data_IF_333622284831
#
_entry.id   IF_333622284831
#
_cell.length_a   1.000
_cell.length_b   1.000
_cell.length_c   1.000
_cell.angle_alpha   90.00
_cell.angle_beta   90.00
_cell.angle_gamma   90.00
#
_symmetry.space_group_name_H-M   'P 1'
#
loop_
_entity.id
_entity.type
_entity.pdbx_description
1 polymer ?
#
# COMPACT_ATOMS: atom_id res chain seq x y z
N UNK A 1 -11.41 -60.01 -56.55
CA UNK A 1 -11.67 -60.50 -55.26
C UNK A 1 -12.32 -60.62 -54.38
N UNK A 2 -13.12 -61.58 -53.83
CA UNK A 2 -14.35 -61.31 -52.90
C UNK A 2 -13.35 -61.55 -51.49
N UNK A 3 -13.94 -60.73 -50.56
CA UNK A 3 -13.06 -60.28 -49.44
C UNK A 3 -13.74 -61.58 -48.58
N UNK A 4 -14.13 -62.72 -48.48
CA UNK A 4 -14.64 -63.83 -48.11
C UNK A 4 -13.56 -64.32 -47.45
N UNK A 5 -13.03 -64.99 -46.20
CA UNK A 5 -11.86 -65.53 -45.63
C UNK A 5 -11.93 -67.48 -46.29
N UNK A 6 -11.17 -67.89 -46.34
CA UNK A 6 -10.54 -69.20 -46.76
C UNK A 6 -11.82 -70.64 -46.34
N UNK A 7 -12.33 -71.04 -46.78
CA UNK A 7 -13.10 -71.88 -46.33
C UNK A 7 -13.47 -73.14 -46.99
N UNK A 8 -12.88 -74.05 -46.38
CA UNK A 8 -12.36 -75.56 -47.07
C UNK A 8 -13.94 -76.83 -47.05
N UNK A 9 -14.24 -77.14 -48.17
CA UNK A 9 -15.30 -77.96 -48.45
C UNK A 9 -15.12 -79.10 -48.99
N UNK A 10 -15.61 -80.20 -48.23
CA UNK A 10 -15.46 -81.84 -48.64
C UNK A 10 -16.87 -82.24 -48.55
N UNK A 11 -16.80 -82.57 -50.24
CA UNK A 11 -17.50 -82.93 -50.94
C UNK A 11 -18.32 -84.08 -50.65
N UNK A 12 -17.75 -85.19 -50.26
CA UNK A 12 -17.84 -86.69 -49.69
C UNK A 12 -18.74 -86.08 -48.78
N UNK A 13 -19.16 -85.20 -47.60
CA UNK A 13 -19.58 -85.28 -46.72
C UNK A 13 -21.00 -83.93 -46.70
N UNK A 14 -20.54 -82.85 -47.69
CA UNK A 14 -21.38 -82.08 -47.88
C UNK A 14 -21.22 -80.59 -46.93
N UNK A 15 -19.75 -80.93 -46.11
CA UNK A 15 -19.76 -79.75 -44.83
C UNK A 15 -18.63 -78.86 -45.46
N UNK A 16 -19.09 -77.68 -45.00
CA UNK A 16 -18.19 -76.50 -45.47
C UNK A 16 -18.10 -75.63 -43.90
N UNK A 17 -16.41 -75.85 -43.60
CA UNK A 17 -16.50 -75.24 -42.60
C UNK A 17 -15.35 -73.98 -42.64
N UNK A 18 -15.43 -72.81 -42.14
CA UNK A 18 -15.05 -71.55 -41.96
C UNK A 18 -13.96 -71.64 -41.59
N UNK A 19 -12.64 -71.63 -41.82
CA UNK A 19 -11.40 -71.57 -40.49
C UNK A 19 -10.43 -70.40 -40.48
N UNK A 20 -10.87 -69.52 -40.80
CA UNK A 20 -10.89 -67.94 -40.80
C UNK A 20 -10.89 -67.71 -39.82
N UNK A 21 -9.69 -67.35 -38.75
CA UNK A 21 -9.73 -67.14 -37.56
C UNK A 21 -9.60 -65.43 -37.35
N UNK A 22 -10.18 -65.00 -38.09
CA UNK A 22 -10.19 -63.41 -38.57
C UNK A 22 -11.51 -62.69 -37.57
N UNK A 23 -11.32 -61.76 -36.42
CA UNK A 23 -12.11 -61.12 -35.46
C UNK A 23 -13.31 -60.34 -36.92
N UNK A 24 -14.77 -60.06 -37.23
CA UNK A 24 -15.29 -59.45 -37.56
C UNK A 24 -15.26 -57.88 -37.48
N UNK A 25 -14.86 -57.09 -38.60
CA UNK A 25 -14.69 -55.89 -38.48
C UNK A 25 -15.98 -54.76 -37.90
N UNK A 26 -16.01 -54.40 -36.87
CA UNK A 26 -17.47 -53.65 -35.77
C UNK A 26 -17.43 -52.44 -37.30
N UNK A 27 -18.96 -52.76 -37.01
CA UNK A 27 -19.73 -51.32 -37.60
C UNK A 27 -19.66 -50.03 -37.19
N UNK A 28 -18.58 -49.16 -37.59
CA UNK A 28 -18.67 -47.81 -37.32
C UNK A 28 -19.70 -47.01 -37.65
N UNK A 29 -20.96 -47.17 -38.21
CA UNK A 29 -21.92 -46.80 -38.52
C UNK A 29 -22.64 -45.98 -37.08
N UNK A 30 -22.85 -45.75 -36.01
CA UNK A 30 -23.37 -45.86 -34.54
C UNK A 30 -22.83 -44.34 -34.40
N UNK A 31 -23.42 -42.86 -34.12
CA UNK A 31 -22.20 -41.62 -33.82
C UNK A 31 -21.99 -42.19 -32.23
N UNK A 32 -20.78 -42.09 -31.95
CA UNK A 32 -20.66 -42.15 -30.65
C UNK A 32 -20.99 -40.99 -29.39
N UNK A 33 -22.33 -41.25 -29.21
CA UNK A 33 -22.73 -40.15 -27.84
C UNK A 33 -21.97 -40.08 -26.54
N UNK A 34 -20.89 -41.40 -26.19
CA UNK A 34 -20.01 -41.27 -25.48
C UNK A 34 -18.91 -40.14 -25.36
N UNK A 35 -18.57 -39.79 -26.80
CA UNK A 35 -17.70 -38.73 -26.75
C UNK A 35 -18.28 -37.43 -27.01
N UNK A 36 -19.71 -37.15 -27.12
CA UNK A 36 -20.50 -35.73 -26.93
C UNK A 36 -20.76 -35.60 -25.73
N UNK A 37 -21.62 -37.07 -25.03
CA UNK A 37 -21.28 -36.60 -23.54
C UNK A 37 -20.00 -36.16 -22.63
N UNK A 38 -19.21 -36.45 -22.63
CA UNK A 38 -17.42 -35.70 -22.07
C UNK A 38 -17.44 -34.49 -22.91
N UNK A 39 -17.34 -34.13 -23.82
CA UNK A 39 -17.80 -32.91 -24.29
C UNK A 39 -18.26 -31.79 -23.74
N UNK A 40 -19.34 -32.39 -23.30
CA UNK A 40 -20.59 -31.85 -22.77
C UNK A 40 -20.41 -31.43 -21.24
N UNK A 41 -19.62 -32.57 -20.29
CA UNK A 41 -19.33 -32.62 -19.03
C UNK A 41 -18.19 -31.55 -18.80
N UNK A 42 -16.73 -31.62 -20.26
CA UNK A 42 -15.82 -31.02 -19.67
C UNK A 42 -16.01 -29.27 -20.17
N UNK A 43 -17.46 -29.16 -21.10
CA UNK A 43 -17.61 -27.55 -21.34
C UNK A 43 -18.49 -27.22 -19.60
N UNK A 44 -19.27 -28.24 -19.13
CA UNK A 44 -19.89 -27.75 -17.88
C UNK A 44 -19.03 -27.69 -16.81
N UNK A 45 -17.71 -28.34 -16.48
CA UNK A 45 -16.87 -28.66 -15.47
C UNK A 45 -15.88 -26.83 -15.86
N UNK A 46 -16.16 -26.89 -17.34
CA UNK A 46 -15.24 -25.20 -17.44
C UNK A 46 -15.88 -24.18 -17.21
N UNK A 47 -17.61 -24.15 -17.18
CA UNK A 47 -18.22 -23.51 -17.08
C UNK A 47 -18.28 -23.16 -15.36
N UNK A 48 -18.38 -24.19 -15.17
CA UNK A 48 -18.34 -24.20 -12.96
C UNK A 48 -17.19 -23.89 -12.73
N UNK A 49 -16.08 -24.22 -13.12
CA UNK A 49 -14.67 -23.91 -12.90
C UNK A 49 -14.54 -21.81 -12.94
N UNK A 50 -15.35 -21.65 -14.34
CA UNK A 50 -15.07 -19.89 -14.78
C UNK A 50 -15.72 -18.98 -13.54
N UNK A 51 -16.89 -19.98 -13.07
CA UNK A 51 -18.49 -19.84 -12.08
C UNK A 51 -17.41 -19.29 -11.16
N UNK A 52 -16.71 -20.72 -10.43
CA UNK A 52 -15.88 -20.83 -9.23
C UNK A 52 -15.28 -19.61 -9.35
N UNK A 53 -13.78 -19.43 -10.51
CA UNK A 53 -12.92 -17.98 -9.92
C UNK A 53 -13.81 -16.61 -10.18
N UNK A 54 -14.75 -16.55 -11.53
CA UNK A 54 -15.50 -15.31 -10.79
C UNK A 54 -16.11 -14.87 -9.28
N UNK A 55 -16.91 -16.10 -8.66
CA UNK A 55 -16.84 -15.75 -7.17
C UNK A 55 -15.72 -15.69 -6.06
N UNK A 56 -14.48 -16.39 -6.24
CA UNK A 56 -13.52 -15.87 -5.81
C UNK A 56 -13.40 -14.66 -5.84
N UNK A 57 -13.11 -13.86 -7.57
CA UNK A 57 -12.53 -12.73 -7.58
C UNK A 57 -13.55 -11.72 -6.73
N UNK A 58 -14.85 -12.19 -6.91
CA UNK A 58 -15.78 -11.20 -6.34
C UNK A 58 -16.12 -10.93 -4.88
N UNK A 59 -15.52 -11.99 -4.01
CA UNK A 59 -15.02 -12.31 -2.93
C UNK A 59 -13.13 -11.49 -2.21
N UNK A 60 -12.57 -11.51 -3.11
CA UNK A 60 -11.56 -10.91 -3.24
C UNK A 60 -11.62 -9.51 -3.11
N UNK A 61 -12.45 -9.06 -3.92
CA UNK A 61 -12.56 -7.60 -4.41
C UNK A 61 -13.50 -6.80 -3.10
N UNK A 62 -14.28 -7.51 -2.79
CA UNK A 62 -15.13 -7.65 -1.70
C UNK A 62 -14.49 -7.54 -0.06
N UNK A 63 -13.30 -8.20 0.20
CA UNK A 63 -12.26 -8.48 1.01
C UNK A 63 -11.30 -7.20 1.12
N UNK A 64 -11.18 -7.03 -0.31
CA UNK A 64 -10.26 -5.68 -0.74
C UNK A 64 -10.60 -4.81 -0.53
N UNK A 65 -12.02 -4.39 -0.65
CA UNK A 65 -13.01 -3.39 -0.64
C UNK A 65 -12.68 -2.73 1.14
N UNK A 66 -13.22 -4.32 2.17
CA UNK A 66 -13.25 -4.05 3.44
C UNK A 66 -12.29 -3.62 4.08
N UNK A 67 -10.69 -3.88 3.49
CA UNK A 67 -9.35 -3.72 3.56
C UNK A 67 -8.91 -2.22 4.05
N UNK A 68 -9.42 -1.84 2.31
CA UNK A 68 -8.66 -0.41 1.52
C UNK A 68 -9.50 0.67 2.25
N UNK A 69 -10.76 0.32 2.68
CA UNK A 69 -11.44 1.91 3.41
C UNK A 69 -11.06 1.98 4.59
N UNK A 70 -10.37 3.41 5.05
CA UNK A 70 -10.38 3.65 6.34
C UNK A 70 -11.44 3.77 7.44
N UNK A 71 -12.25 3.00 7.21
CA UNK A 71 -13.49 2.99 8.41
C UNK A 71 -13.19 1.88 8.54
N UNK A 72 -13.21 1.79 9.98
CA UNK A 72 -13.33 0.58 10.66
C UNK A 72 -14.85 -0.47 11.00
N UNK A 73 -14.52 -1.44 10.77
CA UNK A 73 -15.97 -2.33 11.00
C UNK A 73 -15.49 -2.78 12.68
N UNK A 74 -16.64 -2.93 12.88
CA UNK A 74 -17.23 -3.33 14.38
C UNK A 74 -17.85 -4.22 14.36
N UNK A 75 -17.98 -5.55 15.28
CA UNK A 75 -18.43 -6.61 15.59
C UNK A 75 -19.56 -6.17 16.34
N UNK A 76 -20.68 -7.02 16.67
CA UNK A 76 -21.60 -6.92 17.48
C UNK A 76 -21.56 -6.72 19.04
N UNK A 77 -20.44 -7.68 19.32
CA UNK A 77 -20.17 -8.11 20.58
C UNK A 77 -19.53 -6.53 20.50
N UNK A 78 -18.68 -5.67 20.07
CA UNK A 78 -17.74 -4.90 20.07
C UNK A 78 -19.02 -3.80 20.37
N UNK A 79 -20.11 -3.94 19.82
CA UNK A 79 -20.93 -2.48 19.85
C UNK A 79 -22.10 -2.83 21.06
N UNK A 80 -22.19 -3.62 21.86
CA UNK A 80 -22.62 -4.37 22.81
C UNK A 80 -22.50 -4.16 24.18
N UNK A 81 -20.67 -3.87 23.49
CA UNK A 81 -19.54 -3.23 25.17
C UNK A 81 -20.56 -1.56 25.02
N UNK A 82 -20.63 -1.40 26.57
CA UNK A 82 -20.91 0.28 26.47
C UNK A 82 -20.02 1.39 27.44
N UNK A 83 -18.55 0.37 27.20
CA UNK A 83 -17.12 0.85 27.33
C UNK A 83 -16.71 1.27 26.40
N UNK A 84 -16.82 0.42 25.46
CA UNK A 84 -16.29 0.86 23.53
C UNK A 84 -17.35 1.48 22.83
N UNK A 85 -18.46 1.60 23.19
CA UNK A 85 -19.52 2.82 22.51
C UNK A 85 -18.92 3.59 22.02
N UNK A 86 -18.51 4.66 23.38
CA UNK A 86 -18.20 6.25 22.98
C UNK A 86 -16.87 6.20 21.99
N UNK A 87 -16.16 5.49 22.16
CA UNK A 87 -15.06 5.14 21.01
C UNK A 87 -15.35 4.72 19.36
N UNK A 88 -16.45 3.39 19.55
CA UNK A 88 -17.02 3.34 18.33
C UNK A 88 -17.88 4.45 17.93
N UNK A 89 -18.60 5.40 18.31
CA UNK A 89 -19.38 6.37 18.17
C UNK A 89 -17.84 7.47 17.49
N UNK A 90 -17.08 7.54 17.99
CA UNK A 90 -15.85 8.71 17.61
C UNK A 90 -14.98 8.09 16.39
N UNK A 91 -15.05 7.05 16.30
CA UNK A 91 -14.55 6.10 14.92
C UNK A 91 -15.11 6.56 13.64
N UNK A 92 -16.84 6.10 14.44
CA UNK A 92 -17.89 6.14 12.92
C UNK A 92 -17.75 7.87 12.58
N UNK A 93 -18.22 8.61 13.36
CA UNK A 93 -17.91 10.09 13.26
C UNK A 93 -16.66 10.96 12.22
N UNK A 94 -15.60 9.96 12.83
CA UNK A 94 -14.75 10.46 12.52
C UNK A 94 -14.24 9.85 10.52
N UNK A 95 -14.88 9.09 10.31
CA UNK A 95 -14.74 8.27 9.44
C UNK A 95 -16.10 9.07 8.29
N UNK A 96 -17.12 9.36 8.25
CA UNK A 96 -18.26 9.76 8.04
C UNK A 96 -17.39 11.50 7.64
N UNK A 97 -16.11 11.88 8.51
CA UNK A 97 -15.78 13.64 8.09
C UNK A 97 -14.94 13.07 7.10
N UNK A 98 -14.48 11.95 7.22
CA UNK A 98 -13.02 11.77 5.99
C UNK A 98 -13.93 11.61 4.59
N UNK A 99 -14.92 10.87 4.50
CA UNK A 99 -15.50 10.31 3.56
C UNK A 99 -16.28 12.08 2.87
N UNK A 100 -16.86 12.41 3.49
CA UNK A 100 -17.44 13.81 3.48
C UNK A 100 -16.13 15.01 3.22
N UNK A 101 -14.95 15.01 3.48
CA UNK A 101 -13.78 15.76 3.07
C UNK A 101 -13.07 15.14 1.38
N UNK A 102 -13.27 13.72 1.89
CA UNK A 102 -12.68 13.41 0.40
C UNK A 102 -13.47 13.80 -0.89
N UNK A 103 -15.43 13.30 -0.68
CA UNK A 103 -16.36 13.87 -1.78
C UNK A 103 -15.97 15.27 -2.06
N UNK A 104 -15.15 16.05 -1.40
CA UNK A 104 -15.29 17.49 -1.26
C UNK A 104 -13.67 17.54 -1.93
N UNK A 105 -13.00 16.69 -2.63
CA UNK A 105 -12.02 16.95 -2.82
C UNK A 105 -11.73 17.57 -4.20
N UNK A 106 -11.55 18.18 -5.05
CA UNK A 106 -11.88 18.58 -6.35
C UNK A 106 -11.28 17.66 -7.42
N UNK A 107 -12.12 17.23 -7.97
CA UNK A 107 -12.08 16.25 -9.28
C UNK A 107 -11.27 16.68 -10.73
N UNK A 108 -11.16 15.77 -11.33
CA UNK A 108 -10.96 16.16 -13.18
C UNK A 108 -11.18 14.88 -13.90
N UNK A 109 -11.72 15.41 -14.80
CA UNK A 109 -12.08 14.06 -15.81
C UNK A 109 -10.88 14.14 -16.49
N UNK A 110 -10.33 12.98 -16.79
CA UNK A 110 -9.43 12.30 -17.41
C UNK A 110 -9.69 11.24 -18.56
N UNK A 111 -9.20 11.43 -19.61
CA UNK A 111 -9.65 10.23 -20.58
C UNK A 111 -9.05 8.96 -20.34
N UNK A 112 -9.18 7.80 -20.27
CA UNK A 112 -9.26 6.36 -19.82
C UNK A 112 -9.72 5.41 -21.43
N UNK A 113 -8.71 4.47 -21.71
CA UNK A 113 -9.17 3.82 -22.63
C UNK A 113 -9.65 2.06 -21.79
N UNK A 114 -10.63 2.16 -21.75
CA UNK A 114 -11.14 0.82 -21.69
C UNK A 114 -11.21 -0.07 -23.02
N UNK A 115 -10.95 -1.24 -22.56
CA UNK A 115 -10.53 -2.64 -23.67
C UNK A 115 -12.39 -3.57 -23.46
N UNK A 116 -13.40 -3.62 -23.49
CA UNK A 116 -14.85 -4.45 -23.60
C UNK A 116 -14.24 -5.43 -24.32
N UNK A 117 -14.33 -6.76 -24.09
CA UNK A 117 -14.56 -7.92 -25.22
C UNK A 117 -16.09 -7.96 -25.55
N UNK A 118 -16.67 -8.31 -26.86
CA UNK A 118 -17.88 -8.61 -26.65
C UNK A 118 -17.89 -10.38 -26.87
N UNK A 119 -18.76 -10.67 -25.68
CA UNK A 119 -18.43 -12.23 -25.28
C UNK A 119 -19.10 -13.25 -26.43
N UNK A 120 -19.77 -12.90 -27.09
CA UNK A 120 -20.18 -13.44 -28.29
C UNK A 120 -19.25 -13.81 -29.80
N UNK A 121 -18.33 -13.14 -29.87
CA UNK A 121 -17.33 -12.49 -30.97
C UNK A 121 -15.86 -12.50 -30.43
N UNK A 122 -15.63 -12.83 -29.50
CA UNK A 122 -14.06 -12.45 -28.78
C UNK A 122 -13.59 -11.36 -29.42
N UNK A 123 -13.80 -10.31 -29.89
CA UNK A 123 -13.50 -8.89 -30.67
C UNK A 123 -13.26 -7.96 -29.63
N UNK A 124 -12.18 -7.42 -28.93
CA UNK A 124 -11.89 -5.99 -28.06
C UNK A 124 -12.20 -5.13 -29.37
N UNK A 125 -12.92 -4.19 -28.29
CA UNK A 125 -13.11 -2.71 -28.47
C UNK A 125 -12.63 -2.09 -27.60
N UNK A 126 -12.23 -1.29 -28.21
CA UNK A 126 -11.90 -0.43 -27.22
C UNK A 126 -12.36 0.96 -27.01
N UNK A 127 -12.95 1.65 -25.92
CA UNK A 127 -13.99 3.47 -25.81
C UNK A 127 -12.99 3.97 -25.14
N UNK A 128 -12.91 5.31 -25.57
CA UNK A 128 -12.31 5.51 -24.67
C UNK A 128 -13.67 6.54 -23.72
N UNK A 129 -13.31 6.79 -22.11
CA UNK A 129 -14.60 7.11 -21.19
C UNK A 129 -13.57 8.50 -20.66
N UNK A 130 -14.13 9.38 -20.55
CA UNK A 130 -13.94 10.16 -19.06
C UNK A 130 -14.43 9.62 -17.63
N UNK A 131 -12.91 9.65 -16.89
CA UNK A 131 -13.22 9.03 -15.45
C UNK A 131 -12.95 10.02 -15.04
N UNK A 132 -13.87 10.11 -13.43
CA UNK A 132 -13.46 11.40 -12.81
C UNK A 132 -12.21 10.87 -11.98
N UNK A 133 -11.06 11.38 -11.79
CA UNK A 133 -10.01 10.86 -11.02
C UNK A 133 -9.97 12.78 -9.78
N UNK A 134 -9.51 12.57 -8.71
CA UNK A 134 -9.22 13.63 -7.58
C UNK A 134 -8.10 14.20 -8.80
N UNK A 135 -7.80 15.43 -8.38
CA UNK A 135 -7.31 16.68 -9.14
C UNK A 135 -5.72 15.61 -8.11
N UNK A 136 -4.66 16.20 -8.67
CA UNK A 136 -3.04 16.16 -7.92
C UNK A 136 -3.37 17.19 -6.99
N UNK A 137 -2.21 17.12 -5.69
CA UNK A 137 -1.92 18.78 -5.37
C UNK A 137 -1.10 19.72 -6.31
N UNK A 138 -1.75 21.10 -6.21
CA UNK A 138 -1.12 21.84 -7.56
C UNK A 138 0.60 22.24 -6.95
N UNK A 139 1.25 22.06 -7.44
CA UNK A 139 2.70 22.65 -7.23
C UNK A 139 3.56 21.43 -5.89
N UNK A 140 2.60 20.04 -5.95
CA UNK A 140 3.31 19.11 -4.88
C UNK A 140 3.79 18.08 -5.48
N UNK A 141 5.78 18.48 -5.50
CA UNK A 141 5.90 17.33 -5.64
C UNK A 141 5.34 16.01 -4.96
N UNK A 142 4.93 15.17 -5.08
CA UNK A 142 4.42 14.14 -4.19
C UNK A 142 5.29 13.51 -3.65
N UNK A 143 6.51 13.78 -3.37
CA UNK A 143 7.70 12.99 -2.41
C UNK A 143 8.76 14.20 -1.90
N UNK A 144 8.79 14.97 -1.55
CA UNK A 144 9.93 15.67 -0.44
C UNK A 144 11.14 15.00 -0.32
N UNK A 145 12.41 14.95 -0.86
CA UNK A 145 13.12 14.13 -0.93
C UNK A 145 13.87 14.34 0.19
N UNK A 146 13.93 13.34 1.05
CA UNK A 146 14.21 13.88 2.92
C UNK A 146 15.65 14.42 2.76
N UNK A 147 16.30 13.86 1.75
CA UNK A 147 17.58 14.16 1.73
C UNK A 147 18.29 15.75 1.21
N UNK A 148 16.95 16.52 0.79
CA UNK A 148 17.09 17.76 0.39
C UNK A 148 17.36 19.01 1.63
N UNK A 149 16.91 18.83 2.70
CA UNK A 149 17.31 19.64 3.69
C UNK A 149 18.95 20.06 3.94
N UNK A 150 19.41 18.80 4.15
CA UNK A 150 20.87 19.15 5.05
C UNK A 150 21.70 19.94 3.49
N UNK A 151 21.56 19.81 2.32
CA UNK A 151 22.21 20.20 1.48
C UNK A 151 21.68 21.55 1.07
N UNK A 152 20.47 21.77 1.10
CA UNK A 152 19.99 23.36 1.27
C UNK A 152 20.85 24.33 2.58
N UNK A 153 20.76 23.67 3.52
CA UNK A 153 21.69 24.11 4.89
C UNK A 153 22.89 24.17 5.06
N UNK A 154 23.74 23.78 4.14
CA UNK A 154 25.50 23.54 3.91
C UNK A 154 25.58 25.25 2.40
N UNK A 155 24.82 25.13 1.73
CA UNK A 155 24.39 26.36 0.73
C UNK A 155 24.37 27.61 1.66
N UNK A 156 23.39 27.77 2.44
CA UNK A 156 22.89 28.63 2.97
C UNK A 156 24.28 29.30 4.08
N UNK A 157 25.15 27.99 4.78
CA UNK A 157 26.25 28.28 5.33
C UNK A 157 27.47 28.83 4.95
N UNK A 158 27.49 28.39 3.51
CA UNK A 158 29.00 28.95 2.66
C UNK A 158 28.02 30.71 2.24
N UNK A 159 26.91 30.63 1.85
CA UNK A 159 26.67 32.28 1.61
C UNK A 159 26.93 33.24 2.67
N UNK A 160 26.78 32.73 4.18
CA UNK A 160 26.44 33.56 4.94
C UNK A 160 28.27 33.87 5.41
N UNK A 161 28.90 32.96 4.78
CA UNK A 161 29.76 33.06 5.00
C UNK A 161 30.73 34.18 4.05
N UNK A 162 30.41 34.39 2.54
CA UNK A 162 31.12 35.44 1.59
C UNK A 162 30.55 36.79 2.21
N UNK A 163 28.54 37.01 2.71
CA UNK A 163 28.42 38.03 3.21
C UNK A 163 29.23 38.43 4.43
N UNK A 164 29.83 37.74 5.09
CA UNK A 164 31.19 38.28 6.17
C UNK A 164 32.45 39.26 5.77
N UNK A 165 32.86 38.79 4.74
CA UNK A 165 34.01 39.54 4.20
C UNK A 165 33.62 40.75 3.17
N UNK A 166 32.46 40.73 2.52
CA UNK A 166 31.76 42.28 2.25
C UNK A 166 31.72 43.61 3.64
N UNK A 167 31.76 42.97 4.42
CA UNK A 167 31.14 44.04 5.79
C UNK A 167 32.51 45.14 6.08
N UNK A 168 33.39 45.01 5.40
CA UNK A 168 34.74 46.16 5.40
C UNK A 168 34.27 47.19 4.71
N UNK A 169 33.58 47.57 4.26
CA UNK A 169 33.35 48.90 3.41
C UNK A 169 32.18 49.85 3.20
N UNK A 170 31.33 50.45 4.29
CA UNK A 170 30.84 50.84 4.98
C UNK A 170 29.50 51.96 4.11
N UNK A 171 30.50 52.68 3.41
CA UNK A 171 29.74 53.41 2.50
C UNK A 171 29.01 53.30 1.21
N UNK A 172 29.47 51.96 0.72
CA UNK A 172 28.59 51.48 -0.16
C UNK A 172 27.33 50.47 0.40
N UNK A 173 27.31 49.98 1.27
CA UNK A 173 26.08 49.50 1.97
C UNK A 173 25.11 49.85 2.50
N UNK A 174 25.09 51.63 2.38
CA UNK A 174 24.08 51.85 2.42
C UNK A 174 22.72 52.17 1.73
N UNK A 175 23.64 52.63 0.56
CA UNK A 175 22.58 52.66 -0.93
C UNK A 175 22.06 50.73 -1.25
N UNK A 176 22.96 50.12 -0.91
CA UNK A 176 22.80 48.57 -1.23
C UNK A 176 21.87 47.68 -0.02
N UNK A 177 21.42 48.71 0.81
CA UNK A 177 20.62 48.20 1.69
C UNK A 177 19.42 48.62 1.61
N UNK A 178 19.09 49.66 0.88
CA UNK A 178 17.89 50.35 0.75
C UNK A 178 17.67 49.61 -0.35
N UNK A 179 17.95 49.74 -1.45
CA UNK A 179 18.03 48.80 -2.36
C UNK A 179 17.37 47.41 -2.05
N UNK A 180 18.12 46.51 -1.24
CA UNK A 180 17.52 45.51 -0.78
C UNK A 180 16.47 45.23 0.25
N UNK A 181 16.40 46.31 0.60
CA UNK A 181 14.79 46.25 1.39
C UNK A 181 13.86 46.87 0.77
N UNK A 182 13.82 47.94 -0.34
CA UNK A 182 12.57 47.89 -1.39
C UNK A 182 12.35 46.54 -2.15
N UNK A 183 13.39 45.92 -2.59
CA UNK A 183 13.31 44.60 -3.16
C UNK A 183 13.05 43.52 -2.55
N UNK A 184 13.27 43.39 -1.40
CA UNK A 184 12.84 42.72 -0.07
C UNK A 184 11.62 42.48 0.23
N UNK A 185 10.84 43.79 0.59
CA UNK A 185 9.61 44.44 0.30
C UNK A 185 8.65 44.21 -0.09
N UNK A 186 9.04 44.17 -1.82
CA UNK A 186 8.42 43.92 -3.45
C UNK A 186 8.21 42.06 -3.19
N UNK A 187 9.38 41.32 -3.12
CA UNK A 187 9.35 40.14 -3.18
C UNK A 187 8.76 39.57 -1.79
N UNK A 188 8.57 40.17 -0.75
CA UNK A 188 7.90 39.70 0.24
C UNK A 188 6.29 39.76 0.04
N UNK A 189 5.84 41.06 -0.22
CA UNK A 189 4.55 41.04 -0.89
C UNK A 189 4.01 40.91 -2.28
N UNK A 190 5.03 40.00 -3.04
CA UNK A 190 4.32 39.12 -4.09
C UNK A 190 4.52 37.70 -3.29
N UNK A 191 5.52 37.50 -2.66
CA UNK A 191 5.74 36.01 -1.80
C UNK A 191 3.83 35.36 -1.03
N UNK A 192 3.65 36.82 -0.24
CA UNK A 192 2.53 36.57 0.22
C UNK A 192 1.21 36.62 -0.28
N UNK A 193 1.00 37.17 -1.14
CA UNK A 193 -0.22 37.31 -2.08
C UNK A 193 -0.12 35.79 -2.88
N UNK A 194 1.04 35.46 -3.29
CA UNK A 194 1.56 33.77 -4.12
C UNK A 194 0.84 32.99 -3.05
N UNK A 195 1.32 32.85 -1.94
CA UNK A 195 0.84 31.84 -0.39
C UNK A 195 -0.64 32.17 -0.16
N UNK A 196 -1.46 33.10 -0.24
CA UNK A 196 -2.83 33.24 -0.03
C UNK A 196 -3.45 32.42 -0.84
N UNK A 197 -3.23 32.60 -2.34
CA UNK A 197 -3.82 32.07 -3.49
C UNK A 197 -3.28 30.24 -2.93
N UNK A 198 -1.81 30.14 -2.82
CA UNK A 198 -1.57 28.88 -3.11
C UNK A 198 -2.72 28.36 -1.53
N UNK A 199 -2.49 28.60 -0.74
CA UNK A 199 -3.34 28.11 0.66
C UNK A 199 -4.69 27.82 0.70
N UNK A 200 -5.35 28.88 -0.41
CA UNK A 200 -6.92 28.53 -0.59
C UNK A 200 -6.71 27.47 -1.34
N UNK A 201 -6.15 27.39 -2.38
CA UNK A 201 -5.94 26.30 -3.21
C UNK A 201 -5.82 24.79 -2.39
N UNK A 202 -5.12 24.56 -1.67
CA UNK A 202 -4.22 23.62 -0.39
C UNK A 202 -5.74 23.26 0.45
N UNK A 203 -6.64 24.48 0.76
CA UNK A 203 -7.20 24.19 1.93
C UNK A 203 -8.11 22.87 1.69
N UNK A 204 -9.08 22.29 0.68
CA UNK A 204 -9.61 21.12 0.73
C UNK A 204 -8.70 19.74 1.10
N UNK A 205 -7.66 19.68 0.41
CA UNK A 205 -6.61 18.54 0.55
C UNK A 205 -5.64 18.39 1.82
N UNK A 206 -5.98 19.85 2.41
CA UNK A 206 -5.71 19.92 4.02
C UNK A 206 -6.62 19.47 5.08
N UNK A 207 -8.04 19.78 4.33
CA UNK A 207 -8.95 19.37 5.60
C UNK A 207 -8.96 17.78 5.09
N UNK A 208 -9.15 17.02 4.24
CA UNK A 208 -8.55 15.48 4.09
C UNK A 208 -7.91 14.90 4.33
N UNK A 209 -6.22 15.50 4.60
CA UNK A 209 -5.22 14.90 5.39
C UNK A 209 -5.58 15.22 6.75
N UNK A 210 -6.18 16.18 7.29
CA UNK A 210 -6.52 16.24 8.55
C UNK A 210 -7.45 15.13 9.36
N UNK A 211 -8.53 14.97 8.03
CA UNK A 211 -9.76 13.89 8.56
C UNK A 211 -9.45 12.85 8.45
N UNK A 212 -8.42 12.43 7.76
CA UNK A 212 -7.59 11.07 7.51
C UNK A 212 -6.49 10.82 9.03
N UNK A 213 -5.53 12.00 9.47
CA UNK A 213 -5.18 11.87 10.50
C UNK A 213 -6.07 11.85 11.74
N UNK A 214 -7.44 12.57 11.99
CA UNK A 214 -8.41 12.17 13.02
C UNK A 214 -8.88 10.59 12.92
N UNK A 215 -9.53 10.25 11.85
CA UNK A 215 -9.73 8.97 11.37
C UNK A 215 -8.72 7.88 12.32
N UNK A 216 -7.83 8.45 11.70
CA UNK A 216 -6.53 7.12 12.46
C UNK A 216 -6.34 6.94 13.93
N UNK A 217 -6.39 8.28 14.14
CA UNK A 217 -6.24 8.12 15.43
C UNK A 217 -7.25 8.05 16.06
N UNK A 218 -8.75 8.30 15.89
CA UNK A 218 -10.06 7.47 16.51
C UNK A 218 -9.83 5.73 16.63
N UNK A 219 -9.32 5.48 15.29
CA UNK A 219 -9.58 3.66 14.87
C UNK A 219 -8.45 3.25 16.37
N UNK A 220 -6.65 4.02 16.23
CA UNK A 220 -5.87 3.87 16.82
C UNK A 220 -6.49 3.92 18.69
N UNK A 221 -7.52 5.07 18.66
CA UNK A 221 -7.54 4.36 20.61
C UNK A 221 -8.99 4.02 20.69
N UNK A 222 -10.15 3.44 19.63
CA UNK A 222 -10.30 2.09 19.53
C UNK A 222 -10.03 1.06 20.09
N UNK A 223 -8.87 0.74 19.18
CA UNK A 223 -7.98 -0.62 18.94
C UNK A 223 -7.45 -0.45 20.54
N UNK A 224 -6.97 0.52 21.16
CA UNK A 224 -6.11 0.75 22.16
C UNK A 224 -7.09 0.50 23.28
N UNK A 225 -8.35 0.93 23.20
CA UNK A 225 -9.10 0.58 24.77
C UNK A 225 -9.78 -0.94 24.27
N UNK A 226 -9.62 -1.57 23.19
CA UNK A 226 -10.51 -2.61 23.36
C UNK A 226 -9.02 -3.32 23.24
N UNK A 227 -7.81 -3.50 23.32
CA UNK A 227 -6.87 -4.46 23.34
C UNK A 227 -6.81 -4.17 25.50
N UNK A 228 -6.61 -2.91 26.16
CA UNK A 228 -7.35 -2.57 27.55
C UNK A 228 -7.77 -3.57 28.67
N UNK A 229 -9.36 -3.89 27.04
CA UNK A 229 -10.14 -4.91 27.83
C UNK A 229 -9.93 -6.35 28.00
N UNK A 230 -9.00 -6.64 26.68
CA UNK A 230 -8.68 -7.91 26.21
C UNK A 230 -7.37 -7.72 27.55
N UNK A 231 -6.68 -7.47 27.55
CA UNK A 231 -5.68 -7.46 28.45
C UNK A 231 -5.18 -6.32 30.16
N UNK A 232 -6.01 -6.76 30.96
CA UNK A 232 -6.17 -5.75 32.13
C UNK A 232 -4.74 -5.38 32.71
N UNK A 233 -3.79 -6.65 32.24
CA UNK A 233 -2.68 -6.75 32.75
C UNK A 233 -1.71 -5.52 32.23
N UNK A 234 -1.97 -4.81 31.01
CA UNK A 234 -1.90 -4.07 30.25
C UNK A 234 -1.80 -2.32 31.11
N UNK A 235 -2.93 -2.55 32.02
CA UNK A 235 -3.53 -1.58 33.06
C UNK A 235 -2.45 -1.25 33.95
N UNK A 236 -1.58 -0.10 34.34
CA UNK A 236 -0.73 0.22 35.34
C UNK A 236 -0.90 1.50 35.34
N UNK A 237 -0.22 1.98 36.43
CA UNK A 237 -0.22 4.01 36.59
C UNK A 237 0.53 4.35 35.62
N UNK A 238 0.29 5.13 34.90
CA UNK A 238 1.13 5.87 33.76
C UNK A 238 2.71 6.31 34.10
N UNK A 239 1.87 7.12 36.02
CA UNK A 239 3.12 8.09 36.18
C UNK A 239 4.08 6.73 36.96
N UNK A 240 3.95 5.92 37.44
CA UNK A 240 4.89 4.60 37.85
C UNK A 240 5.40 4.03 36.69
N UNK A 241 5.10 3.71 35.20
CA UNK A 241 5.93 3.23 34.26
C UNK A 241 7.12 4.16 33.91
N UNK A 242 6.70 5.60 33.68
CA UNK A 242 7.44 7.22 33.61
C UNK A 242 8.69 7.27 34.75
N UNK A 243 8.33 6.87 36.08
CA UNK A 243 9.13 7.23 36.52
C UNK A 243 9.96 5.81 36.59
N UNK A 244 9.92 4.67 36.66
CA UNK A 244 10.38 3.34 36.05
C UNK A 244 10.92 3.34 34.58
N UNK A 245 10.51 3.82 33.60
CA UNK A 245 12.00 4.22 32.42
C UNK A 245 13.03 4.98 32.15
N UNK A 246 12.38 6.31 33.33
CA UNK A 246 13.72 7.32 34.16
C UNK A 246 14.44 6.56 34.98
N UNK A 247 14.03 5.70 35.81
CA UNK A 247 15.05 4.61 36.71
C UNK A 247 16.06 4.06 35.41
N UNK A 248 15.53 3.02 34.50
CA UNK A 248 16.11 2.18 33.85
C UNK A 248 16.85 3.53 32.91
N UNK A 249 16.68 4.26 32.13
CA UNK A 249 17.29 5.47 31.87
C UNK A 249 18.65 5.28 32.43
N UNK A 250 18.45 6.17 33.36
CA UNK A 250 19.49 6.59 34.82
C UNK A 250 20.29 4.94 34.45
N UNK A 251 20.14 4.11 34.56
CA UNK A 251 21.15 2.93 35.18
C UNK A 251 21.73 2.66 33.86
N UNK A 252 20.80 2.41 32.70
CA UNK A 252 21.22 2.49 31.51
C UNK A 252 22.65 3.25 31.14
N UNK A 253 22.41 4.58 31.27
CA UNK A 253 23.35 5.97 31.28
C UNK A 253 24.57 5.45 32.00
N UNK A 254 24.49 5.10 33.68
CA UNK A 254 25.27 4.71 34.44
C UNK A 254 26.37 3.58 34.17
N UNK A 255 25.42 2.55 33.17
CA UNK A 255 26.10 1.25 32.90
C UNK A 255 27.00 1.73 31.52
N UNK A 256 26.69 2.55 30.82
CA UNK A 256 27.34 2.94 29.96
C UNK A 256 28.84 3.78 30.08
N UNK A 257 28.16 4.60 31.14
CA UNK A 257 29.31 5.60 31.48
C UNK A 257 30.39 4.91 32.08
N UNK A 258 29.95 3.54 32.84
CA UNK A 258 30.84 3.06 34.02
C UNK A 258 31.87 2.00 33.44
N UNK A 259 30.66 1.53 31.99
CA UNK A 259 31.56 0.38 30.96
C UNK A 259 32.87 1.42 30.46
N UNK A 260 32.87 3.14 29.10
CA UNK A 260 33.42 3.75 29.13
C UNK A 260 34.37 4.05 30.09
N UNK A 261 34.37 4.22 31.29
CA UNK A 261 35.19 4.53 31.80
C UNK A 261 36.18 3.29 32.39
N UNK A 262 35.54 1.92 32.08
CA UNK A 262 36.39 0.55 32.95
C UNK A 262 37.25 0.43 31.11
N UNK A 263 36.83 0.85 30.05
CA UNK A 263 37.23 0.83 28.54
C UNK A 263 38.56 1.77 28.47
N UNK A 264 38.01 2.95 28.69
CA UNK A 264 39.29 4.11 29.22
C UNK A 264 40.53 3.75 30.25
N UNK A 265 39.99 3.18 31.49
CA UNK A 265 41.20 2.96 32.44
C UNK A 265 41.72 2.05 31.98
N UNK A 266 41.29 0.99 31.27
CA UNK A 266 42.09 -0.22 30.39
C UNK A 266 42.77 -0.06 29.16
N UNK A 267 42.39 0.97 28.59
CA UNK A 267 42.79 1.72 27.65
C UNK A 267 44.26 2.07 28.05
N UNK A 268 44.22 3.40 28.61
CA UNK A 268 45.14 3.85 29.78
C UNK A 268 46.11 3.21 30.23
N UNK A 269 45.77 1.76 31.19
CA UNK A 269 46.69 0.65 31.79
C UNK A 269 47.68 -0.02 30.83
N UNK A 270 46.95 0.11 29.27
CA UNK A 270 47.76 -0.57 27.96
C UNK A 270 48.79 0.34 27.79
N UNK A 271 48.34 1.33 27.57
CA UNK A 271 49.17 2.57 27.33
C UNK A 271 50.19 2.62 27.95
N UNK A 272 50.35 2.88 29.21
CA UNK A 272 51.08 3.15 30.06
C UNK A 272 51.84 1.60 30.14
N UNK A 273 51.42 0.26 30.02
CA UNK A 273 52.37 -0.73 29.77
C UNK A 273 53.26 -0.77 28.57
N UNK A 274 52.53 -0.35 27.47
CA UNK A 274 53.47 -0.18 26.11
C UNK A 274 54.32 0.78 26.55
N UNK A 275 53.87 2.14 26.44
CA UNK A 275 54.95 2.82 26.77
C UNK A 275 56.13 2.55 28.16
N UNK A 276 56.14 1.29 28.85
CA UNK A 276 57.30 1.35 30.19
C UNK A 276 57.78 0.21 29.00
N UNK A 277 57.53 -0.59 28.41
CA UNK A 277 58.22 -1.58 27.98
C UNK A 277 58.82 -1.28 26.21
N UNK A 278 58.90 -0.04 26.07
CA UNK A 278 59.48 1.26 25.08
C UNK A 278 60.46 2.10 25.17
N UNK A 279 60.63 1.51 26.74
CA UNK A 279 61.86 2.56 27.25
C UNK A 279 62.96 1.37 27.71
#
# INVERSE_FOLDING_TARGET
>A
MTRDGAVEINETQQTAERISSREADSDFSQPDTATAERVMEHLDAAHTRKASKKAVKKAQEAAVLRTSTSRLQFTDEERETPKLQPYIKKSEKAADKLDAAKAALPKQKKLVKERTFEETTGKAKTRLRFEEQEKPIPGGKAHSNPLSHPAQEAGIFVHNKIHSVEKDNSGVEGAHKSEELAERGARYGTRKLKQGYRSHKLKPYREAAKAEQAAFKANVNFQYHKALQENPQLTSNPFSRFMQKQKIKRQYAKTVKKSGSATAKAAAGASQTAAKKAA
#
